data_IF_236503893250
#
_entry.id   IF_236503893250
#
_cell.length_a   1.000
_cell.length_b   1.000
_cell.length_c   1.000
_cell.angle_alpha   90.00
_cell.angle_beta   90.00
_cell.angle_gamma   90.00
#
_symmetry.space_group_name_H-M   'P 1'
#
loop_
_entity.id
_entity.type
_entity.pdbx_description
1 polymer ?
#
# COMPACT_ATOMS: atom_id res chain seq x y z
N UNK A 1 -1.90 4.29 -11.09
CA UNK A 1 -2.00 4.95 -9.17
C UNK A 1 -0.30 4.98 -9.22
N UNK A 2 0.43 3.90 -9.13
CA UNK A 2 1.60 4.01 -8.81
C UNK A 2 2.65 4.89 -9.70
N UNK A 3 2.55 5.34 -10.38
CA UNK A 3 2.84 6.21 -11.17
C UNK A 3 2.91 7.63 -10.93
N UNK A 4 1.94 8.47 -10.27
CA UNK A 4 1.30 8.97 -9.34
C UNK A 4 1.76 9.40 -8.39
N UNK A 5 2.41 8.20 -6.90
CA UNK A 5 2.84 8.13 -6.29
C UNK A 5 2.23 7.09 -4.99
N UNK A 6 1.11 6.49 -5.50
CA UNK A 6 0.18 6.32 -4.79
C UNK A 6 0.00 4.63 -4.77
N UNK A 7 0.25 3.68 -4.33
CA UNK A 7 0.19 2.16 -4.48
C UNK A 7 -0.69 1.29 -3.40
N UNK A 8 -2.32 1.64 -4.12
CA UNK A 8 -3.11 0.78 -3.61
C UNK A 8 -3.11 -0.94 -3.61
N UNK A 9 -3.40 -1.59 -2.97
CA UNK A 9 -3.66 -2.96 -2.99
C UNK A 9 -5.09 -3.02 -3.62
N UNK A 10 -4.74 -4.66 -4.05
CA UNK A 10 -6.01 -4.73 -4.80
C UNK A 10 -7.49 -4.58 -4.45
N UNK A 11 -7.48 -4.78 -2.96
CA UNK A 11 -8.56 -4.41 -2.25
C UNK A 11 -9.48 -3.23 -2.27
N UNK A 12 -8.62 -2.63 -2.11
CA UNK A 12 -8.40 -1.04 -1.78
C UNK A 12 -8.57 -0.13 -3.47
N UNK A 13 -8.28 -1.10 -4.79
CA UNK A 13 -9.04 -0.58 -5.51
C UNK A 13 -9.85 -0.94 -6.00
N UNK A 14 -10.42 -2.39 -5.64
CA UNK A 14 -11.76 -2.69 -5.77
C UNK A 14 -12.78 -1.76 -4.82
N UNK A 15 -12.49 -1.87 -3.54
CA UNK A 15 -13.29 -1.05 -2.65
C UNK A 15 -13.76 0.73 -2.98
N UNK A 16 -12.96 1.30 -4.09
CA UNK A 16 -12.88 2.44 -4.72
C UNK A 16 -14.10 2.18 -5.92
N UNK A 17 -13.68 1.28 -6.67
CA UNK A 17 -14.82 0.91 -7.84
C UNK A 17 -16.36 0.86 -6.72
N UNK A 18 -16.22 -0.27 -6.06
CA UNK A 18 -17.24 -0.01 -5.51
C UNK A 18 -18.24 0.71 -5.21
N UNK A 19 -17.42 1.63 -4.25
CA UNK A 19 -17.95 3.08 -3.81
C UNK A 19 -18.70 4.13 -4.55
N UNK A 20 -18.35 4.05 -6.25
CA UNK A 20 -18.55 4.64 -7.11
C UNK A 20 -19.49 4.11 -8.04
N UNK A 21 -20.09 2.83 -7.35
CA UNK A 21 -20.62 1.63 -7.68
C UNK A 21 -20.94 1.31 -9.15
N UNK A 22 -19.04 1.21 -9.77
CA UNK A 22 -18.28 0.53 -10.57
C UNK A 22 -18.28 -1.02 -10.48
N UNK A 23 -18.91 -1.67 -11.85
CA UNK A 23 -19.28 -2.92 -11.62
C UNK A 23 -17.41 -3.41 -12.13
N UNK A 24 -17.11 -4.38 -12.41
CA UNK A 24 -15.77 -5.52 -12.52
C UNK A 24 -15.51 -5.14 -13.60
N UNK A 25 -16.93 -4.39 -14.56
CA UNK A 25 -16.87 -3.97 -16.14
C UNK A 25 -16.80 -3.07 -16.78
N UNK A 26 -16.88 -2.48 -15.53
CA UNK A 26 -17.59 -0.68 -15.71
C UNK A 26 -16.56 0.31 -16.41
N UNK A 27 -16.72 1.10 -17.05
CA UNK A 27 -16.13 2.01 -17.58
C UNK A 27 -15.58 3.31 -16.41
N UNK A 28 -14.36 3.44 -16.36
CA UNK A 28 -13.97 4.72 -15.55
C UNK A 28 -13.65 5.62 -15.94
N UNK A 29 -14.83 6.37 -16.11
CA UNK A 29 -13.97 8.14 -16.56
C UNK A 29 -13.31 8.80 -16.04
N UNK A 30 -12.57 9.50 -16.27
CA UNK A 30 -11.56 10.42 -15.90
C UNK A 30 -11.93 11.13 -14.83
N UNK A 31 -12.51 11.53 -14.59
CA UNK A 31 -13.33 12.52 -13.54
C UNK A 31 -13.14 11.63 -11.88
N UNK A 32 -13.70 10.95 -12.03
CA UNK A 32 -13.63 9.70 -10.98
C UNK A 32 -12.47 8.93 -10.43
N UNK A 33 -11.90 8.63 -11.98
CA UNK A 33 -10.28 8.41 -11.23
C UNK A 33 -9.59 9.21 -10.29
N UNK A 34 -9.87 10.06 -11.23
CA UNK A 34 -9.09 11.32 -10.31
C UNK A 34 -9.92 11.53 -8.87
N UNK A 35 -10.65 11.37 -8.66
CA UNK A 35 -11.62 12.14 -7.54
C UNK A 35 -10.96 10.19 -6.31
N UNK A 36 -10.66 9.22 -7.08
CA UNK A 36 -10.41 8.06 -6.41
C UNK A 36 -8.70 8.43 -6.24
N UNK A 37 -8.24 8.80 -7.07
CA UNK A 37 -6.60 9.10 -7.17
C UNK A 37 -6.12 9.90 -5.27
N UNK A 38 -7.11 10.82 -5.37
CA UNK A 38 -6.91 12.18 -4.38
C UNK A 38 -7.53 11.75 -3.13
N UNK A 39 -8.25 10.72 -3.05
CA UNK A 39 -8.77 10.17 -2.13
C UNK A 39 -7.30 9.30 -1.40
N UNK A 40 -6.95 8.14 -2.45
CA UNK A 40 -6.21 7.49 -1.94
C UNK A 40 -4.91 8.28 -1.70
N UNK A 41 -4.44 9.11 -2.25
CA UNK A 41 -2.99 9.45 -1.72
C UNK A 41 -2.78 10.34 -0.60
N UNK A 42 -4.04 10.97 -0.03
CA UNK A 42 -4.32 11.44 1.16
C UNK A 42 -4.49 10.33 2.12
N UNK A 43 -4.68 8.60 1.59
CA UNK A 43 -4.93 7.93 3.09
C UNK A 43 -3.95 6.95 3.21
N UNK A 44 -2.92 7.15 1.77
CA UNK A 44 -1.67 6.53 1.99
C UNK A 44 -0.03 7.02 3.24
N UNK A 45 -0.30 6.09 4.35
CA UNK A 45 1.22 7.10 5.26
C UNK A 45 2.24 5.74 4.92
N UNK A 46 3.29 5.74 4.11
CA UNK A 46 3.84 4.23 4.05
C UNK A 46 4.81 4.77 5.43
N UNK A 47 4.84 6.01 6.41
CA UNK A 47 5.68 5.68 7.54
C UNK A 47 5.18 4.68 8.48
N UNK A 48 3.61 5.41 8.23
CA UNK A 48 2.35 4.26 9.40
C UNK A 48 2.76 2.86 8.97
N UNK A 49 2.50 2.68 7.47
CA UNK A 49 2.35 1.20 7.41
C UNK A 49 3.99 0.20 7.70
N UNK A 50 5.07 0.83 7.51
CA UNK A 50 6.19 0.27 8.08
C UNK A 50 6.29 0.33 9.63
N UNK A 51 5.47 1.19 10.18
CA UNK A 51 5.83 1.05 11.49
C UNK A 51 4.89 0.04 12.42
N UNK A 52 3.73 -0.29 11.17
CA UNK A 52 2.71 -1.10 11.65
C UNK A 52 3.66 -2.84 11.33
N UNK A 53 3.51 -2.55 10.18
CA UNK A 53 4.42 -4.08 10.06
C UNK A 53 5.94 -4.53 11.03
N UNK A 54 6.41 -3.15 11.48
CA UNK A 54 7.66 -3.49 12.27
C UNK A 54 7.02 -4.26 13.66
N UNK A 55 5.79 -3.43 14.80
CA UNK A 55 5.13 -3.76 15.22
C UNK A 55 4.60 -5.31 15.28
N UNK A 56 3.53 -5.44 13.88
CA UNK A 56 3.71 -7.12 13.52
C UNK A 56 4.82 -8.15 13.49
N UNK A 57 5.68 -7.69 13.36
CA UNK A 57 7.11 -8.78 13.29
C UNK A 57 7.69 -9.07 14.62
N UNK A 58 8.43 -7.84 15.16
CA UNK A 58 8.12 -8.02 16.97
C UNK A 58 8.07 -8.41 17.52
N UNK A 59 7.56 -9.57 17.14
CA UNK A 59 6.65 -10.64 18.37
C UNK A 59 6.92 -10.43 20.15
N UNK A 60 8.74 -10.47 19.81
CA UNK A 60 9.18 -10.51 21.24
C UNK A 60 9.56 -8.67 21.91
N UNK A 61 9.21 -7.84 21.55
CA UNK A 61 9.66 -6.60 21.37
C UNK A 61 10.97 -6.37 21.38
N UNK A 62 11.70 -6.34 20.40
CA UNK A 62 13.16 -6.50 20.86
C UNK A 62 13.58 -5.21 20.39
N UNK A 63 12.54 -4.17 19.60
CA UNK A 63 12.65 -3.27 19.09
C UNK A 63 13.13 -2.94 17.92
N UNK A 64 13.49 -3.86 17.35
CA UNK A 64 14.02 -4.47 15.92
C UNK A 64 14.03 -5.30 15.46
N UNK A 65 13.58 -5.52 14.00
CA UNK A 65 13.32 -6.99 13.30
C UNK A 65 14.48 -7.01 12.26
N UNK A 66 14.95 -8.39 11.35
CA UNK A 66 15.38 -8.24 10.59
C UNK A 66 14.86 -7.65 9.44
N UNK A 67 15.28 -7.29 8.30
CA UNK A 67 15.12 -6.69 7.16
C UNK A 67 14.14 -8.27 6.39
N UNK A 68 14.84 -9.12 6.45
CA UNK A 68 14.12 -10.54 5.64
C UNK A 68 12.69 -10.55 6.49
N UNK A 69 12.36 -9.81 7.89
CA UNK A 69 11.13 -10.29 8.11
C UNK A 69 10.20 -9.38 8.09
N UNK A 70 10.62 -7.87 8.02
CA UNK A 70 9.95 -6.88 7.52
C UNK A 70 9.33 -6.91 6.31
N UNK A 71 10.34 -7.32 5.58
CA UNK A 71 10.04 -7.73 4.09
C UNK A 71 9.17 -8.05 3.89
N UNK A 72 9.21 -9.26 4.01
CA UNK A 72 8.23 -10.78 4.00
C UNK A 72 6.70 -10.29 4.56
N UNK A 73 6.65 -9.23 5.73
CA UNK A 73 5.58 -8.40 6.44
C UNK A 73 4.89 -7.41 5.14
N UNK A 74 5.88 -6.86 4.87
CA UNK A 74 5.17 -5.81 3.71
C UNK A 74 5.29 -6.26 2.75
N UNK A 75 5.52 -7.62 2.13
CA UNK A 75 4.90 -8.24 0.93
C UNK A 75 3.38 -9.10 0.88
N UNK A 76 3.41 -9.35 2.58
CA UNK A 76 1.63 -10.07 3.15
C UNK A 76 1.24 -8.73 3.21
N UNK A 77 1.19 -7.29 3.83
CA UNK A 77 0.39 -6.38 3.97
C UNK A 77 -0.20 -5.56 3.00
N UNK A 78 0.75 -5.58 1.33
CA UNK A 78 0.55 -4.81 0.35
C UNK A 78 0.22 -5.68 -0.76
N UNK A 79 0.60 -7.16 -0.72
CA UNK A 79 0.00 -8.30 -1.77
C UNK A 79 1.69 -8.15 -3.13
N UNK A 80 1.89 -7.07 -3.33
CA UNK A 80 2.83 -7.12 -4.33
C UNK A 80 3.54 -5.60 -4.17
N UNK A 81 4.44 -5.02 -3.35
CA UNK A 81 5.32 -4.20 -3.22
C UNK A 81 6.54 -4.93 -3.59
N UNK A 82 6.92 -5.09 -4.76
CA UNK A 82 8.06 -6.17 -5.98
C UNK A 82 9.49 -5.78 -4.55
N UNK A 83 10.46 -6.09 -4.71
CA UNK A 83 11.54 -6.11 -4.36
C UNK A 83 12.54 -4.58 -3.98
N UNK A 84 12.31 -4.00 -5.72
CA UNK A 84 12.41 -2.70 -5.52
C UNK A 84 12.05 -1.80 -4.83
N UNK A 85 10.35 -1.54 -4.36
CA UNK A 85 9.89 -0.54 -4.35
C UNK A 85 9.96 -0.84 -2.25
N UNK A 86 10.30 -2.27 -1.69
CA UNK A 86 10.79 -2.28 -0.29
C UNK A 86 12.52 -2.15 -0.81
N UNK A 87 12.83 -2.30 -1.35
CA UNK A 87 14.82 -1.61 -0.89
C UNK A 87 14.21 -0.11 -0.94
N UNK A 88 14.01 0.19 -2.20
CA UNK A 88 13.73 2.10 -1.96
C UNK A 88 13.49 2.62 -0.65
N UNK A 89 12.34 1.67 -0.28
CA UNK A 89 11.57 2.71 0.93
C UNK A 89 12.22 2.13 2.13
N UNK A 90 13.07 1.40 2.28
CA UNK A 90 14.42 0.71 3.73
C UNK A 90 15.52 1.75 3.11
N UNK A 91 16.22 2.50 1.78
CA UNK A 91 17.28 3.01 1.31
C UNK A 91 17.13 4.79 1.77
N UNK A 92 15.77 4.70 1.72
CA UNK A 92 15.51 6.30 1.81
C UNK A 92 15.26 6.86 3.48
N UNK A 93 15.76 6.26 4.25
CA UNK A 93 15.56 6.23 6.02
C UNK A 93 17.29 6.30 6.18
#
# INVERSE_FOLDING_TARGET
MRCLGASPTPDEVQRHLQTHGIDKHGELDFSTFLTIMHTQIKQEDPRKEVLLAMLMADKEKKGYIMASELRSKLMKLGEKLTHKEVGNQLAEG
#
